data_IF_179911808608
#
_entry.id   IF_179911808608
#
_cell.length_a   1.000
_cell.length_b   1.000
_cell.length_c   1.000
_cell.angle_alpha   90.00
_cell.angle_beta   90.00
_cell.angle_gamma   90.00
#
_symmetry.space_group_name_H-M   'P 1'
#
loop_
_entity.id
_entity.type
_entity.pdbx_description
1 polymer ?
#
# COMPACT_ATOMS: atom_id res chain seq x y z
N UNK A 1 -1.05 55.49 -12.37
CA UNK A 1 -0.97 55.16 -14.34
C UNK A 1 0.85 54.54 -14.46
N UNK A 2 1.14 53.32 -14.20
CA UNK A 2 2.14 52.52 -14.97
C UNK A 2 1.55 51.09 -15.71
N UNK A 3 1.43 50.75 -16.93
CA UNK A 3 0.93 49.35 -17.57
C UNK A 3 1.64 49.12 -17.51
N UNK A 4 1.58 48.08 -17.13
CA UNK A 4 3.00 46.70 -17.43
C UNK A 4 2.50 45.09 -17.85
N UNK A 5 2.43 45.46 -19.48
CA UNK A 5 1.29 43.98 -20.37
C UNK A 5 3.09 43.54 -20.09
N UNK A 6 2.75 42.08 -20.59
CA UNK A 6 3.61 40.68 -21.00
C UNK A 6 3.49 39.87 -19.88
N UNK A 7 3.09 38.70 -20.52
CA UNK A 7 2.70 37.74 -21.93
C UNK A 7 2.82 36.49 -21.40
N UNK A 8 1.43 35.78 -22.48
CA UNK A 8 1.27 34.31 -22.23
C UNK A 8 2.22 33.62 -22.76
N UNK A 9 2.21 32.59 -22.09
CA UNK A 9 2.93 30.87 -22.43
C UNK A 9 2.12 29.79 -22.56
N UNK A 10 1.11 29.86 -23.03
CA UNK A 10 -0.08 28.56 -22.94
C UNK A 10 0.66 27.23 -23.54
N UNK A 11 1.77 26.25 -22.48
CA UNK A 11 1.95 25.01 -22.63
C UNK A 11 1.02 24.28 -22.91
N UNK A 12 0.39 24.17 -23.85
CA UNK A 12 0.23 22.52 -24.39
C UNK A 12 0.31 21.27 -23.91
N UNK A 13 -1.14 20.91 -23.56
CA UNK A 13 -0.92 19.49 -22.86
C UNK A 13 -0.81 18.79 -24.02
N UNK A 14 -0.18 17.61 -23.52
CA UNK A 14 0.09 15.81 -24.17
C UNK A 14 -1.26 15.13 -23.72
N UNK A 15 -1.69 14.20 -24.44
CA UNK A 15 -2.35 13.20 -23.97
C UNK A 15 -1.42 12.22 -23.65
N UNK A 16 -1.82 11.29 -22.48
CA UNK A 16 -1.32 10.45 -21.89
C UNK A 16 -2.02 8.95 -22.86
N UNK A 17 -1.38 8.63 -23.66
CA UNK A 17 -2.41 7.35 -24.38
C UNK A 17 -1.82 6.26 -24.01
N UNK A 18 -3.23 5.81 -23.76
CA UNK A 18 -3.22 4.23 -22.54
C UNK A 18 -3.00 3.20 -23.57
N UNK A 19 -1.84 2.81 -24.13
CA UNK A 19 -1.57 1.60 -24.65
C UNK A 19 -0.18 0.81 -24.10
N UNK A 20 -0.14 -0.07 -23.13
CA UNK A 20 0.58 -0.93 -22.73
C UNK A 20 0.10 -1.75 -21.90
N UNK A 21 -0.28 -2.90 -21.89
CA UNK A 21 -0.35 -4.09 -21.38
C UNK A 21 -1.38 -5.33 -21.55
N UNK A 22 -1.62 -5.67 -22.48
CA UNK A 22 -2.09 -6.85 -22.86
C UNK A 22 -1.02 -7.75 -23.15
N UNK A 23 -0.98 -8.88 -23.13
CA UNK A 23 -0.19 -9.87 -23.26
C UNK A 23 0.69 -9.85 -22.18
N UNK A 24 0.39 -11.00 -20.86
CA UNK A 24 1.14 -12.31 -21.32
C UNK A 24 0.58 -13.46 -20.50
N UNK A 25 -0.10 -14.30 -21.62
CA UNK A 25 0.48 -15.82 -21.35
C UNK A 25 0.04 -16.66 -20.21
N UNK A 26 -1.11 -17.39 -20.10
CA UNK A 26 -1.80 -19.00 -20.59
C UNK A 26 0.08 -19.72 -19.72
N UNK A 27 -0.06 -21.01 -19.02
CA UNK A 27 0.89 -21.88 -18.40
C UNK A 27 -0.04 -22.21 -17.84
N UNK A 28 -0.82 -23.35 -18.36
CA UNK A 28 -0.53 -24.91 -18.66
C UNK A 28 0.46 -25.65 -17.36
N UNK A 29 -0.86 -26.41 -16.67
CA UNK A 29 -0.01 -27.33 -16.31
C UNK A 29 0.78 -28.04 -15.63
N UNK A 30 0.72 -28.87 -14.25
CA UNK A 30 0.98 -29.82 -14.45
C UNK A 30 0.34 -30.23 -13.15
N UNK A 31 -0.20 -31.91 -12.67
CA UNK A 31 -0.87 -32.35 -11.93
C UNK A 31 0.56 -33.00 -11.49
N UNK A 32 0.51 -32.68 -9.55
CA UNK A 32 1.33 -33.38 -9.09
C UNK A 32 0.31 -34.70 -8.47
N UNK A 33 1.67 -36.31 -8.73
CA UNK A 33 1.17 -37.05 -8.11
C UNK A 33 0.81 -37.53 -6.13
N UNK A 34 -0.25 -38.15 -5.79
CA UNK A 34 0.18 -38.89 -4.19
C UNK A 34 1.20 -39.60 -4.35
N UNK A 35 2.06 -39.23 -3.75
CA UNK A 35 3.44 -40.31 -3.41
C UNK A 35 2.89 -41.17 -1.91
N UNK A 36 2.88 -42.01 -1.45
CA UNK A 36 2.16 -43.01 -0.44
C UNK A 36 3.71 -42.85 0.09
N UNK A 37 4.34 -42.20 1.48
CA UNK A 37 4.93 -42.23 2.73
C UNK A 37 4.76 -43.69 3.34
N UNK A 38 5.46 -44.72 3.63
CA UNK A 38 5.21 -45.39 4.84
C UNK A 38 6.19 -45.07 5.76
N UNK A 39 6.19 -45.49 7.22
CA UNK A 39 7.18 -45.32 8.19
C UNK A 39 7.98 -45.93 8.83
N UNK A 40 9.49 -45.80 9.16
CA UNK A 40 10.28 -46.11 9.57
C UNK A 40 11.51 -46.45 9.95
N UNK A 41 12.45 -45.24 10.85
CA UNK A 41 13.38 -46.18 11.01
C UNK A 41 14.10 -45.12 12.22
N UNK A 42 13.81 -45.55 13.41
CA UNK A 42 14.92 -44.22 14.37
C UNK A 42 16.66 -44.61 14.24
N UNK A 43 16.79 -43.09 13.85
CA UNK A 43 18.24 -43.02 14.05
C UNK A 43 18.69 -41.48 14.81
N UNK A 44 19.60 -41.75 15.63
CA UNK A 44 19.81 -41.23 16.84
C UNK A 44 21.10 -39.65 16.23
N UNK A 45 20.31 -38.40 16.55
CA UNK A 45 20.97 -37.15 16.76
C UNK A 45 22.43 -37.19 15.97
N UNK A 46 22.29 -35.95 15.39
CA UNK A 46 23.38 -34.76 15.36
C UNK A 46 23.01 -33.63 14.51
N UNK A 47 21.79 -32.91 15.07
CA UNK A 47 21.64 -31.74 14.78
C UNK A 47 22.42 -30.74 14.76
N UNK A 48 23.22 -30.34 13.42
CA UNK A 48 24.35 -29.39 12.73
C UNK A 48 23.00 -28.52 12.39
N UNK A 49 23.24 -27.49 13.81
CA UNK A 49 22.39 -26.14 13.42
C UNK A 49 22.72 -25.30 12.74
N UNK A 50 22.35 -26.04 11.85
CA UNK A 50 22.33 -25.34 10.34
C UNK A 50 21.74 -23.49 10.79
N UNK A 51 23.31 -22.84 11.77
CA UNK A 51 22.90 -20.72 11.43
C UNK A 51 22.85 -20.80 9.92
N UNK A 52 22.08 -21.27 9.38
CA UNK A 52 21.89 -20.76 8.39
C UNK A 52 20.94 -19.03 8.13
N UNK A 53 21.72 -18.01 8.29
CA UNK A 53 21.54 -17.05 8.30
C UNK A 53 20.37 -16.01 9.01
N UNK A 54 20.49 -15.51 10.19
CA UNK A 54 19.25 -14.18 10.01
C UNK A 54 18.79 -13.85 8.45
N UNK A 55 17.96 -14.28 7.88
CA UNK A 55 17.33 -14.52 6.38
C UNK A 55 16.93 -13.06 7.07
N UNK A 56 17.75 -11.59 6.25
CA UNK A 56 17.89 -10.56 6.68
C UNK A 56 16.16 -10.01 6.21
N UNK A 57 15.30 -9.99 6.96
CA UNK A 57 13.72 -9.51 6.87
C UNK A 57 14.09 -8.79 5.67
N UNK A 58 13.79 -8.88 4.76
CA UNK A 58 14.08 -7.98 3.83
C UNK A 58 12.90 -6.81 4.29
N UNK A 59 13.65 -5.55 4.55
CA UNK A 59 12.72 -4.63 5.31
C UNK A 59 11.60 -3.94 4.34
N UNK A 60 10.92 -4.69 4.31
CA UNK A 60 9.22 -4.27 3.51
C UNK A 60 8.69 -3.05 4.24
N UNK A 61 8.60 -1.89 3.28
CA UNK A 61 8.52 -1.20 3.32
C UNK A 61 7.00 -0.99 3.99
N UNK A 62 6.15 -2.15 4.29
CA UNK A 62 4.69 -1.90 4.62
C UNK A 62 3.87 -1.10 5.74
N UNK A 63 3.09 -0.89 5.54
CA UNK A 63 1.93 0.20 6.21
C UNK A 63 1.72 -1.01 7.48
N UNK A 64 1.90 -1.10 8.43
CA UNK A 64 1.86 -1.06 9.69
C UNK A 64 0.66 -0.75 10.48
N UNK A 65 0.26 0.22 10.16
CA UNK A 65 -1.40 1.09 10.95
C UNK A 65 -1.75 2.17 10.02
N UNK A 66 -3.19 1.73 9.64
CA UNK A 66 -3.71 2.88 8.44
C UNK A 66 -4.57 3.16 10.06
N UNK A 67 -5.16 4.44 10.10
CA UNK A 67 -6.08 4.97 11.10
C UNK A 67 -7.06 6.36 10.28
N UNK A 68 -7.77 6.27 10.31
CA UNK A 68 -9.17 7.23 9.79
C UNK A 68 -9.66 7.84 10.95
N UNK A 69 -10.13 9.13 10.77
CA UNK A 69 -10.13 9.96 11.23
C UNK A 69 -11.15 10.72 10.42
N UNK A 70 -13.02 11.37 11.06
CA UNK A 70 -13.74 11.79 10.57
C UNK A 70 -13.12 13.35 10.21
N UNK A 71 -13.94 14.48 10.03
CA UNK A 71 -13.21 15.39 9.75
C UNK A 71 -14.19 16.50 11.38
N UNK A 72 -14.86 15.25 12.44
CA UNK A 72 -15.04 15.70 13.05
C UNK A 72 -14.21 15.24 14.26
N UNK A 73 -13.63 14.59 13.82
CA UNK A 73 -12.30 13.83 14.82
C UNK A 73 -12.55 12.35 15.18
N UNK A 74 -13.45 11.87 14.81
CA UNK A 74 -14.30 10.58 15.41
C UNK A 74 -13.59 9.30 14.43
N UNK A 75 -13.03 8.55 15.56
CA UNK A 75 -12.35 6.96 14.55
C UNK A 75 -13.42 6.76 13.72
N UNK A 76 -13.26 6.43 12.37
CA UNK A 76 -13.72 5.58 11.02
C UNK A 76 -13.42 4.20 11.26
N UNK A 77 -14.26 3.42 11.17
CA UNK A 77 -13.95 1.96 10.50
C UNK A 77 -13.66 1.44 9.96
N UNK A 78 -12.39 1.12 10.09
CA UNK A 78 -11.46 0.25 9.32
C UNK A 78 -11.79 -1.05 8.92
N UNK A 79 -11.78 -1.61 7.46
CA UNK A 79 -11.82 -3.42 7.82
C UNK A 79 -10.68 -3.43 6.49
N UNK A 80 -9.95 -4.07 6.77
CA UNK A 80 -8.39 -4.71 5.95
C UNK A 80 -9.73 -5.87 4.77
N UNK A 81 -9.44 -5.83 3.86
CA UNK A 81 -10.60 -6.40 2.61
C UNK A 81 -9.82 -7.45 2.10
N UNK A 82 -8.27 -7.01 1.77
CA UNK A 82 -7.58 -8.04 1.33
C UNK A 82 -5.92 -7.67 1.62
N UNK A 83 -4.80 -7.96 0.92
CA UNK A 83 -3.66 -8.20 1.46
C UNK A 83 -2.89 -6.47 1.64
N UNK A 84 -3.56 -5.59 0.61
CA UNK A 84 -2.65 -4.53 0.29
C UNK A 84 -4.78 -3.46 -0.09
N UNK A 85 -5.79 -3.82 0.45
CA UNK A 85 -6.97 -3.16 0.52
C UNK A 85 -7.52 -3.52 1.39
N UNK A 86 -7.92 -1.76 1.80
CA UNK A 86 -8.62 -1.48 2.91
C UNK A 86 -9.88 -1.06 2.59
N UNK A 87 -11.37 -0.92 3.88
CA UNK A 87 -12.63 -0.33 3.36
C UNK A 87 -12.96 0.47 4.44
N UNK A 88 -12.65 1.93 4.46
CA UNK A 88 -13.22 2.33 5.67
C UNK A 88 -15.29 2.89 5.27
N UNK A 89 -15.93 2.92 6.12
CA UNK A 89 -17.04 3.44 6.11
C UNK A 89 -17.50 4.55 6.83
N UNK A 90 -17.82 5.16 6.62
CA UNK A 90 -18.66 6.69 7.74
C UNK A 90 -19.38 6.76 7.68
N UNK A 91 -20.25 6.94 8.53
CA UNK A 91 -22.03 7.61 8.51
C UNK A 91 -21.91 9.02 7.89
N UNK A 92 -23.55 8.76 7.79
CA UNK A 92 -24.29 9.54 6.72
C UNK A 92 -23.78 11.23 6.75
N UNK A 93 -24.02 11.76 8.11
CA UNK A 93 -23.34 12.73 8.75
C UNK A 93 -22.23 13.34 8.91
N UNK A 94 -21.01 12.38 8.56
CA UNK A 94 -19.74 13.01 8.78
C UNK A 94 -18.93 13.31 6.64
N UNK A 95 -18.99 14.50 6.58
CA UNK A 95 -18.76 14.77 5.58
C UNK A 95 -17.50 14.72 4.69
N UNK A 96 -16.39 13.98 5.55
CA UNK A 96 -15.41 13.97 5.16
C UNK A 96 -14.07 13.51 5.86
N UNK A 97 -12.57 13.22 5.72
CA UNK A 97 -12.27 12.72 6.58
C UNK A 97 -10.49 12.90 6.39
N UNK A 98 -9.90 12.71 7.60
CA UNK A 98 -8.02 12.37 7.41
C UNK A 98 -7.57 11.49 7.35
N UNK A 99 -6.49 10.84 7.00
CA UNK A 99 -5.95 9.56 7.39
C UNK A 99 -4.43 10.08 7.92
N UNK A 100 -4.08 9.30 8.39
CA UNK A 100 -2.76 8.81 9.22
C UNK A 100 -2.23 7.49 9.23
N UNK A 101 -1.08 7.24 8.38
CA UNK A 101 -0.27 6.06 8.06
C UNK A 101 0.55 5.95 8.60
N UNK A 102 1.24 5.00 9.36
CA UNK A 102 2.23 4.51 10.19
C UNK A 102 2.48 3.04 9.29
N UNK A 103 3.85 3.55 8.67
CA UNK A 103 4.85 2.40 8.01
C UNK A 103 5.71 1.83 9.03
N UNK A 104 6.34 0.66 8.79
CA UNK A 104 6.99 -0.34 9.28
C UNK A 104 8.51 0.53 9.23
N UNK A 105 8.84 0.98 10.52
CA UNK A 105 10.47 1.10 10.00
C UNK A 105 11.54 0.27 9.87
N UNK A 106 12.08 0.48 8.85
CA UNK A 106 13.26 -0.58 8.14
C UNK A 106 14.23 -1.06 9.71
N UNK A 107 14.45 -2.06 9.99
CA UNK A 107 15.58 -2.63 10.80
C UNK A 107 17.30 -1.61 10.69
N UNK A 108 17.12 -0.85 11.92
CA UNK A 108 18.36 0.03 11.84
C UNK A 108 20.13 -0.11 10.74
N UNK A 109 19.87 -1.40 10.77
CA UNK A 109 20.91 -2.19 9.93
C UNK A 109 20.92 -2.40 8.25
N UNK A 110 19.96 -2.06 8.46
CA UNK A 110 19.60 -2.27 6.93
C UNK A 110 19.56 -1.04 5.36
N UNK A 111 20.09 0.29 5.95
CA UNK A 111 20.62 1.49 5.37
C UNK A 111 19.65 1.82 4.70
N UNK A 112 18.22 1.10 4.36
CA UNK A 112 17.02 1.72 3.95
C UNK A 112 15.96 2.90 4.17
N UNK A 113 15.37 3.31 3.53
CA UNK A 113 14.55 4.45 4.39
C UNK A 113 13.32 4.34 3.29
N UNK A 114 12.04 4.15 3.62
CA UNK A 114 11.06 3.87 3.59
C UNK A 114 10.11 5.71 3.50
N UNK A 115 9.64 5.38 2.02
CA UNK A 115 8.61 6.93 1.95
C UNK A 115 7.25 6.21 1.40
N UNK A 116 6.05 7.14 2.16
CA UNK A 116 5.45 6.97 1.08
C UNK A 116 4.65 7.91 0.61
N UNK A 117 3.74 7.11 -0.37
CA UNK A 117 3.22 8.38 -1.34
C UNK A 117 1.53 8.03 -1.67
N UNK A 118 0.93 9.01 -1.87
CA UNK A 118 -0.68 8.89 -2.41
C UNK A 118 -1.24 9.33 -1.08
N UNK A 119 -1.00 9.78 0.23
CA UNK A 119 -1.57 10.32 1.23
C UNK A 119 -1.73 11.51 1.20
N UNK A 120 -3.17 11.97 1.38
CA UNK A 120 -3.70 13.32 1.07
C UNK A 120 -3.21 13.88 2.11
N UNK A 121 -2.51 15.07 2.05
CA UNK A 121 -2.11 16.08 3.16
C UNK A 121 -3.20 16.77 4.02
N UNK A 122 -4.62 16.72 3.49
CA UNK A 122 -5.49 17.52 4.44
C UNK A 122 -6.83 16.77 4.47
N UNK A 123 -8.09 17.04 4.59
CA UNK A 123 -9.40 16.98 4.64
C UNK A 123 -9.48 16.14 3.14
N UNK A 124 -10.32 15.19 3.34
CA UNK A 124 -10.89 14.55 1.80
C UNK A 124 -12.33 14.55 2.23
N UNK A 125 -13.15 15.11 0.84
CA UNK A 125 -14.42 15.51 1.35
C UNK A 125 -15.27 13.88 0.57
N UNK A 126 -16.36 13.98 1.07
CA UNK A 126 -16.80 12.58 0.52
C UNK A 126 -18.54 12.89 0.07
N UNK A 127 -19.01 12.50 -0.82
CA UNK A 127 -20.64 13.07 -0.64
C UNK A 127 -21.04 11.86 -0.41
N UNK A 128 -22.13 12.62 -0.21
CA UNK A 128 -23.39 11.54 0.96
C UNK A 128 -23.85 10.60 -0.41
N UNK A 129 -23.75 9.09 0.57
CA UNK A 129 -23.66 7.62 -0.69
C UNK A 129 -22.30 7.34 -1.64
N UNK A 130 -21.56 8.54 -1.61
CA UNK A 130 -20.32 8.15 -2.35
C UNK A 130 -19.35 7.48 -1.96
N UNK A 131 -18.31 6.81 -2.59
CA UNK A 131 -17.22 6.33 -2.19
C UNK A 131 -15.54 6.85 -3.27
N UNK A 132 -14.84 6.98 -2.02
CA UNK A 132 -13.81 7.68 -2.58
C UNK A 132 -12.66 6.67 -2.27
N UNK A 133 -11.96 6.64 -3.52
CA UNK A 133 -10.96 5.53 -3.63
C UNK A 133 -9.20 6.49 -4.00
N UNK A 134 -8.47 6.45 -2.87
CA UNK A 134 -7.56 6.24 -2.72
C UNK A 134 -6.13 5.43 -2.99
N UNK A 135 -5.52 5.76 -3.63
CA UNK A 135 -3.98 4.96 -4.14
C UNK A 135 -2.76 5.26 -3.06
N UNK A 136 -2.62 4.43 -2.13
CA UNK A 136 -1.22 4.59 -1.49
C UNK A 136 -0.10 3.52 -1.87
N UNK A 137 0.99 4.41 -2.01
CA UNK A 137 2.42 3.79 -2.75
C UNK A 137 3.10 3.87 -1.54
N UNK A 138 4.28 1.98 -1.43
CA UNK A 138 5.22 2.71 -0.32
C UNK A 138 6.63 2.21 -1.00
N UNK A 139 7.76 2.67 -0.90
CA UNK A 139 8.61 2.53 -1.51
C UNK A 139 10.02 2.53 -0.59
N UNK A 140 10.95 1.32 -0.58
CA UNK A 140 12.31 1.44 -0.19
C UNK A 140 13.39 2.17 -0.54
N UNK A 141 14.21 3.06 -0.50
CA UNK A 141 15.35 3.16 -1.21
C UNK A 141 17.21 3.30 -0.37
N UNK A 142 17.73 3.13 -0.81
CA UNK A 142 19.01 3.18 -0.26
C UNK A 142 18.59 5.03 0.87
N UNK A 143 19.52 4.72 1.55
CA UNK A 143 19.81 6.07 2.73
C UNK A 143 21.33 6.64 1.57
N UNK A 144 21.09 7.75 2.00
CA UNK A 144 22.43 8.89 1.64
C UNK A 144 23.76 7.94 2.15
N UNK A 145 24.42 7.85 1.12
CA UNK A 145 25.68 6.75 1.98
C UNK A 145 25.66 5.68 2.06
N UNK A 146 24.47 4.70 2.17
CA UNK A 146 24.36 3.34 2.26
C UNK A 146 24.58 2.60 0.82
N UNK A 147 25.01 1.12 0.64
CA UNK A 147 25.23 0.46 -0.19
C UNK A 147 24.11 -0.27 -0.29
N UNK A 148 23.02 -0.12 0.54
CA UNK A 148 21.80 -0.96 0.14
C UNK A 148 21.65 -1.77 -1.41
N UNK A 149 21.58 -2.75 -1.32
CA UNK A 149 21.12 -3.55 -2.10
C UNK A 149 19.64 -3.06 -2.86
N UNK A 150 19.06 -2.72 -4.18
CA UNK A 150 18.07 -2.35 -4.49
C UNK A 150 16.81 -2.43 -3.88
N UNK A 151 15.71 -1.34 -3.19
CA UNK A 151 14.90 -2.01 -2.31
C UNK A 151 13.92 -2.81 -3.23
N UNK A 152 12.76 -3.37 -1.98
CA UNK A 152 12.08 -3.88 -2.46
C UNK A 152 10.88 -3.61 -3.25
N UNK A 153 11.04 -4.07 -4.53
CA UNK A 153 9.20 -3.52 -5.28
C UNK A 153 8.09 -2.27 -4.55
N UNK A 154 8.25 -1.55 -4.67
CA UNK A 154 7.19 -0.56 -4.24
C UNK A 154 6.30 -1.33 -4.08
N UNK A 155 5.19 -1.42 -3.02
CA UNK A 155 3.85 -1.54 -2.61
C UNK A 155 2.87 -0.57 -2.73
N UNK A 156 1.62 -1.49 -3.17
CA UNK A 156 0.31 -0.13 -3.85
C UNK A 156 -0.89 -0.75 -2.85
N UNK A 157 -1.18 0.23 -2.16
CA UNK A 157 -2.63 0.07 -1.82
C UNK A 157 -3.88 0.62 -2.00
N UNK A 158 -5.20 -0.02 -1.84
CA UNK A 158 -6.19 0.60 -2.75
C UNK A 158 -6.91 0.71 -1.12
N UNK A 159 -7.37 2.52 -0.70
CA UNK A 159 -7.77 2.29 0.78
C UNK A 159 -9.37 3.20 -0.44
N UNK A 160 -10.65 1.99 -0.01
CA UNK A 160 -11.81 2.90 -0.17
C UNK A 160 -12.35 3.54 1.02
N UNK A 161 -13.02 4.63 1.08
CA UNK A 161 -13.85 4.95 2.09
C UNK A 161 -15.36 5.84 1.54
N UNK A 162 -16.19 4.83 2.14
CA UNK A 162 -17.69 5.17 1.51
C UNK A 162 -18.37 5.89 3.22
N UNK A 163 -18.88 7.19 2.27
CA UNK A 163 -19.91 7.23 3.24
C UNK A 163 -21.19 7.02 2.60
N UNK A 164 -22.11 6.26 4.31
CA UNK A 164 -23.64 5.97 3.87
C UNK A 164 -24.60 6.78 3.49
N UNK A 165 -25.61 6.84 2.73
CA UNK A 165 -26.71 7.37 2.68
C UNK A 165 -27.57 7.27 4.44
N UNK A 166 -28.79 8.47 4.05
CA UNK A 166 -29.40 8.68 5.59
C UNK A 166 -30.50 7.31 5.33
N UNK A 167 -30.69 6.35 4.04
CA UNK A 167 -31.45 5.33 4.05
C UNK A 167 -30.49 3.97 4.45
N UNK A 168 -29.47 4.26 5.01
CA UNK A 168 -28.19 2.70 5.06
C UNK A 168 -27.90 2.93 6.60
N UNK A 169 -28.31 4.51 7.31
CA UNK A 169 -27.81 4.44 8.21
C UNK A 169 -29.08 3.99 9.79
N UNK A 170 -30.06 3.44 9.47
CA UNK A 170 -30.98 2.40 10.14
C UNK A 170 -30.43 1.30 10.54
#
# INVERSE_FOLDING_TARGET
QRAGEGGRDPRSGQPFTSDAMQRWSRVLGTAQLLAIAAPGLLGATATRVNLRGCEQAAGDCEISRMTLRSNLGDLVQLEKTGDYAFKGTMCADVTGFRIEVKQKEPVFGSELACSLSGAPAGLVEVATGASEVLQLSTAAAPRAGGAGAGGAPPANYTLTVQRLDLAADQ
#
